data_IF_420549686094
#
_entry.id   IF_420549686094
#
_cell.length_a   1.000
_cell.length_b   1.000
_cell.length_c   1.000
_cell.angle_alpha   90.00
_cell.angle_beta   90.00
_cell.angle_gamma   90.00
#
_symmetry.space_group_name_H-M   'P 1'
#
loop_
_entity.id
_entity.type
_entity.pdbx_description
1 polymer ?
#
# COMPACT_ATOMS: atom_id res chain seq x y z
N UNK A 1 -24.27 -2.95 8.18
CA UNK A 1 -24.54 -1.87 7.02
C UNK A 1 -23.38 -2.36 5.90
N UNK A 2 -23.33 -2.82 4.71
CA UNK A 2 -22.48 -2.94 3.94
C UNK A 2 -22.59 -1.79 2.70
N UNK A 3 -21.89 -0.87 2.77
CA UNK A 3 -22.13 0.58 1.69
C UNK A 3 -20.94 -0.36 0.56
N UNK A 4 -21.81 -1.30 -0.51
CA UNK A 4 -20.55 -1.60 -1.59
C UNK A 4 -20.24 0.04 -2.30
N UNK A 5 -18.76 0.61 -1.91
CA UNK A 5 -18.38 1.30 -3.09
C UNK A 5 -17.98 1.10 -3.91
N UNK A 6 -18.55 1.37 -4.99
CA UNK A 6 -19.12 0.45 -6.21
C UNK A 6 -17.21 0.91 -6.99
N UNK A 7 -16.95 -0.68 -7.77
CA UNK A 7 -15.57 -0.75 -8.00
C UNK A 7 -15.33 0.94 -9.39
N UNK A 8 -15.67 1.44 -9.46
CA UNK A 8 -15.26 3.08 -10.29
C UNK A 8 -14.61 3.84 -10.12
N UNK A 9 -14.12 3.62 -8.58
CA UNK A 9 -13.42 4.82 -7.83
C UNK A 9 -11.57 4.41 -7.63
N UNK A 10 -11.52 3.15 -8.35
CA UNK A 10 -10.16 2.51 -8.23
C UNK A 10 -9.45 2.89 -9.06
N UNK A 11 -9.26 3.41 -10.09
CA UNK A 11 -8.34 3.71 -11.06
C UNK A 11 -8.60 5.37 -11.25
N UNK A 12 -7.72 6.59 -11.19
CA UNK A 12 -7.84 7.19 -11.67
C UNK A 12 -6.75 7.82 -12.62
N UNK A 13 -6.79 8.33 -13.79
CA UNK A 13 -5.73 8.38 -14.88
C UNK A 13 -6.06 10.00 -15.01
N UNK A 14 -4.45 10.84 -14.95
CA UNK A 14 -4.76 12.10 -15.57
C UNK A 14 -5.75 12.54 -16.72
N UNK A 15 -6.36 13.68 -17.24
CA UNK A 15 -6.93 13.45 -18.31
C UNK A 15 -6.01 13.69 -19.60
N UNK A 16 -5.22 14.50 -19.21
CA UNK A 16 -3.97 14.76 -20.00
C UNK A 16 -2.23 15.06 -19.33
N UNK A 17 -1.01 14.78 -20.08
CA UNK A 17 -0.03 14.71 -19.48
C UNK A 17 0.47 15.54 -19.87
N UNK A 18 0.19 16.39 -21.12
CA UNK A 18 0.96 18.00 -21.48
C UNK A 18 2.16 18.18 -21.07
N UNK A 19 2.76 16.99 -21.46
CA UNK A 19 4.51 17.42 -21.01
C UNK A 19 4.84 17.30 -19.77
N UNK A 20 4.00 16.76 -18.85
CA UNK A 20 4.49 16.71 -17.35
C UNK A 20 4.83 15.38 -17.01
N UNK A 21 5.31 14.49 -16.22
CA UNK A 21 6.11 13.58 -15.87
C UNK A 21 5.13 12.49 -14.90
N UNK A 22 4.77 11.46 -15.33
CA UNK A 22 3.75 10.65 -15.32
C UNK A 22 4.71 9.71 -14.09
N UNK A 23 3.88 9.34 -12.95
CA UNK A 23 3.96 8.57 -11.98
C UNK A 23 3.20 7.71 -11.43
N UNK A 24 3.17 6.15 -11.28
CA UNK A 24 2.25 5.02 -11.51
C UNK A 24 2.21 4.43 -10.29
N UNK A 25 0.72 5.01 -9.24
CA UNK A 25 0.84 4.52 -7.95
C UNK A 25 0.38 3.42 -7.58
N UNK A 26 0.49 2.12 -7.31
CA UNK A 26 -0.37 0.87 -6.51
C UNK A 26 -0.84 1.14 -5.38
N UNK A 27 -1.75 0.69 -4.81
CA UNK A 27 -1.92 0.75 -3.15
C UNK A 27 -3.20 -0.22 -2.97
N UNK A 28 -3.02 -1.28 -1.89
CA UNK A 28 -3.95 -2.07 -1.18
C UNK A 28 -4.00 -1.30 0.32
N UNK A 29 -5.38 -2.03 0.51
CA UNK A 29 -5.57 -1.02 1.91
C UNK A 29 -6.77 -1.69 2.78
N UNK A 30 -7.07 -2.23 3.58
CA UNK A 30 -7.70 -2.29 4.32
C UNK A 30 -9.62 -1.33 4.56
N UNK A 31 -9.07 0.03 4.75
CA UNK A 31 -10.00 1.09 4.95
C UNK A 31 -10.12 2.05 4.00
N UNK A 32 -11.52 2.06 3.59
CA UNK A 32 -11.71 2.99 2.82
C UNK A 32 -11.59 4.30 2.59
N UNK A 33 -11.52 4.58 4.10
CA UNK A 33 -11.37 6.02 4.22
C UNK A 33 -9.98 6.42 3.52
N UNK A 34 -8.64 5.87 3.60
CA UNK A 34 -7.86 5.94 2.56
C UNK A 34 -7.73 5.82 1.23
N UNK A 35 -8.73 4.94 0.88
CA UNK A 35 -8.77 4.94 -0.49
C UNK A 35 -9.94 6.44 -1.45
N UNK A 36 -10.51 7.29 -0.38
CA UNK A 36 -10.98 8.48 -0.63
C UNK A 36 -10.37 9.59 -0.35
N UNK A 37 -9.28 9.68 0.21
CA UNK A 37 -8.13 10.20 0.93
C UNK A 37 -7.11 10.28 -0.53
N UNK A 38 -6.67 9.33 -0.74
CA UNK A 38 -5.37 9.16 -1.76
C UNK A 38 -6.44 9.85 -3.32
N UNK A 39 -7.59 9.18 -3.42
CA UNK A 39 -8.11 9.97 -4.74
C UNK A 39 -8.45 11.50 -5.00
N UNK A 40 -8.85 12.31 -3.58
CA UNK A 40 -9.01 12.98 -3.63
C UNK A 40 -7.36 14.25 -4.00
N UNK A 41 -6.15 13.51 -2.95
CA UNK A 41 -4.93 14.11 -3.20
C UNK A 41 -4.42 13.88 -5.06
N UNK A 42 -4.95 12.65 -5.54
CA UNK A 42 -4.35 12.59 -6.87
C UNK A 42 -5.08 13.58 -7.78
N UNK A 43 -6.48 13.58 -7.60
CA UNK A 43 -6.97 14.57 -8.41
C UNK A 43 -6.55 16.00 -7.91
N UNK A 44 -6.56 16.62 -6.87
CA UNK A 44 -5.77 17.62 -6.74
C UNK A 44 -4.65 17.62 -7.31
N UNK A 45 -3.10 16.97 -7.33
CA UNK A 45 -2.11 17.20 -8.04
C UNK A 45 -2.40 16.94 -9.51
N UNK A 46 -3.22 16.54 -9.99
CA UNK A 46 -3.24 16.25 -11.24
C UNK A 46 -4.06 17.77 -12.46
N UNK A 47 -5.21 18.02 -11.29
CA UNK A 47 -5.64 19.22 -12.01
C UNK A 47 -4.44 20.72 -11.58
N UNK A 48 -3.92 20.33 -10.27
CA UNK A 48 -3.34 21.73 -10.30
C UNK A 48 -1.42 21.59 -10.33
N UNK A 49 -0.73 20.73 -10.57
CA UNK A 49 0.43 20.29 -10.58
C UNK A 49 0.98 20.69 -12.03
N UNK A 50 1.49 21.44 -12.30
CA UNK A 50 2.35 21.71 -13.67
C UNK A 50 3.06 20.91 -14.62
N UNK A 51 3.77 19.99 -13.34
CA UNK A 51 5.13 19.03 -13.89
C UNK A 51 5.03 17.57 -13.58
N UNK A 52 4.13 17.27 -12.39
CA UNK A 52 4.04 16.04 -12.44
C UNK A 52 2.40 15.53 -12.56
N UNK A 53 2.13 14.61 -13.15
CA UNK A 53 0.49 13.76 -13.20
C UNK A 53 0.65 12.38 -12.52
N UNK A 54 -0.31 11.94 -12.15
CA UNK A 54 -0.11 10.66 -11.38
C UNK A 54 -1.26 9.64 -11.59
N UNK A 55 -1.11 8.47 -11.97
CA UNK A 55 -2.03 7.47 -12.20
C UNK A 55 -2.05 6.45 -11.37
N UNK A 56 -2.91 6.26 -10.65
CA UNK A 56 -3.08 5.62 -9.05
C UNK A 56 -4.04 4.23 -9.43
N UNK A 57 -3.76 3.22 -9.20
CA UNK A 57 -4.70 1.84 -8.90
C UNK A 57 -4.96 1.48 -7.50
N UNK A 58 -5.96 1.11 -7.13
CA UNK A 58 -6.34 1.26 -5.69
C UNK A 58 -7.44 -0.62 -5.69
N UNK A 59 -7.11 -0.83 -4.65
CA UNK A 59 -7.28 -2.51 -3.74
C UNK A 59 -7.53 -2.25 -2.53
N UNK A 60 -8.68 -2.79 -2.01
CA UNK A 60 -9.61 -3.18 -0.81
C UNK A 60 -8.47 -4.39 -0.45
N UNK A 61 -7.73 -4.66 0.50
CA UNK A 61 -7.27 -6.26 0.27
C UNK A 61 -8.11 -7.28 0.14
N UNK A 62 -9.68 -7.44 0.66
CA UNK A 62 -10.31 -8.39 0.29
C UNK A 62 -10.85 -8.86 -1.01
N UNK A 63 -10.45 -8.04 -2.27
CA UNK A 63 -11.02 -8.00 -3.23
C UNK A 63 -9.38 -8.96 -4.29
N UNK A 64 -8.68 -8.86 -3.39
CA UNK A 64 -7.50 -10.02 -3.73
C UNK A 64 -7.96 -11.59 -3.85
N UNK A 65 -9.05 -11.62 -3.32
CA UNK A 65 -9.51 -13.11 -3.54
C UNK A 65 -10.17 -13.36 -4.77
N UNK A 66 -10.94 -12.00 -5.29
CA UNK A 66 -11.40 -12.19 -6.95
C UNK A 66 -9.92 -12.41 -7.74
N UNK A 67 -10.12 -13.81 -8.88
CA UNK A 67 -9.07 -13.81 -9.44
C UNK A 67 -8.74 -12.82 -10.79
N UNK A 68 -10.04 -11.69 -10.87
CA UNK A 68 -9.70 -11.10 -11.82
C UNK A 68 -9.03 -9.65 -11.61
N UNK A 69 -9.39 -9.36 -10.19
CA UNK A 69 -8.64 -8.16 -9.67
C UNK A 69 -7.49 -8.17 -9.40
N UNK A 70 -6.90 -9.40 -8.82
CA UNK A 70 -5.78 -10.09 -8.56
C UNK A 70 -4.71 -10.26 -9.83
N UNK A 71 -5.13 -10.75 -10.76
CA UNK A 71 -4.57 -10.22 -12.15
C UNK A 71 -4.32 -8.95 -12.52
N UNK A 72 -5.35 -8.04 -12.67
CA UNK A 72 -5.47 -6.62 -12.74
C UNK A 72 -4.02 -5.80 -11.98
N UNK A 73 -4.22 -6.78 -10.85
CA UNK A 73 -3.72 -5.92 -9.77
C UNK A 73 -1.62 -6.59 -9.99
N UNK A 74 -1.46 -7.72 -10.56
CA UNK A 74 -0.50 -7.87 -10.95
C UNK A 74 0.46 -7.02 -11.51
N UNK A 75 -0.52 -6.58 -12.97
CA UNK A 75 -0.15 -6.21 -13.91
C UNK A 75 -0.22 -4.51 -13.66
N UNK A 76 -0.78 -4.15 -12.85
CA UNK A 76 -0.56 -3.02 -12.37
C UNK A 76 1.02 -2.86 -11.42
N UNK A 77 1.27 -3.79 -10.55
CA UNK A 77 2.48 -3.58 -10.07
C UNK A 77 3.67 -3.67 -11.01
N UNK A 78 3.50 -4.22 -12.02
CA UNK A 78 4.50 -4.86 -12.85
C UNK A 78 4.76 -3.28 -13.47
N UNK A 79 3.80 -2.62 -13.72
CA UNK A 79 4.22 -0.76 -14.20
C UNK A 79 4.91 0.69 -13.10
N UNK A 80 4.27 -0.25 -12.01
CA UNK A 80 4.12 1.41 -10.70
C UNK A 80 5.85 1.66 -10.00
N UNK A 81 5.48 2.90 -9.94
CA UNK A 81 6.81 3.65 -9.52
C UNK A 81 6.99 3.37 -8.22
N UNK A 82 5.58 3.28 -7.35
CA UNK A 82 5.10 3.45 -6.05
C UNK A 82 4.30 2.40 -5.33
N UNK A 83 4.64 1.56 -4.96
CA UNK A 83 3.58 0.90 -3.84
C UNK A 83 3.42 0.84 -3.04
N UNK A 84 1.99 1.04 -2.01
CA UNK A 84 1.86 1.50 -0.75
C UNK A 84 1.01 0.57 -0.26
N UNK A 85 1.16 -0.23 0.73
CA UNK A 85 0.19 -1.41 1.54
C UNK A 85 0.05 -0.70 2.67
N UNK A 86 -1.30 -0.82 3.31
CA UNK A 86 -1.63 -0.64 4.43
C UNK A 86 -1.95 -1.62 5.86
N UNK A 87 -1.88 -2.20 6.60
CA UNK A 87 -3.06 -2.76 7.29
C UNK A 87 -3.38 -4.36 6.67
N UNK A 88 -2.51 -5.13 6.30
CA UNK A 88 -3.01 -6.41 5.65
C UNK A 88 -2.76 -7.23 6.50
N UNK A 89 -3.67 -8.00 7.53
CA UNK A 89 -3.34 -8.70 8.31
C UNK A 89 -4.17 -9.99 8.50
N UNK A 90 -4.33 -10.54 7.02
CA UNK A 90 -5.07 -11.87 6.53
C UNK A 90 -4.05 -12.69 6.04
N UNK A 91 -3.83 -13.67 6.23
CA UNK A 91 -2.45 -14.53 5.68
C UNK A 91 -2.28 -15.17 4.62
N UNK A 92 -3.65 -15.28 3.87
CA UNK A 92 -3.61 -15.95 2.62
C UNK A 92 -3.67 -14.78 1.54
N UNK A 93 -4.00 -13.36 1.79
CA UNK A 93 -4.16 -12.22 1.02
C UNK A 93 -2.69 -11.88 1.12
N UNK A 94 -2.11 -12.06 2.32
CA UNK A 94 -0.41 -11.33 2.91
C UNK A 94 0.32 -12.11 2.04
N UNK A 95 0.04 -13.02 1.83
CA UNK A 95 0.99 -14.01 0.96
C UNK A 95 0.48 -13.80 -0.67
N UNK A 96 -0.47 -13.59 -0.92
CA UNK A 96 -0.62 -12.67 -2.94
C UNK A 96 -0.02 -11.40 -2.80
N UNK A 97 -0.01 -11.13 -2.36
CA UNK A 97 0.71 -9.11 -1.53
C UNK A 97 1.93 -9.23 -2.41
N UNK A 98 2.66 -10.32 -1.52
CA UNK A 98 4.39 -10.44 -1.53
C UNK A 98 4.32 -11.76 -2.54
N UNK A 99 3.63 -12.21 -3.28
CA UNK A 99 3.97 -12.77 -3.94
C UNK A 99 3.88 -12.26 -5.86
N UNK A 100 2.94 -10.99 -5.58
CA UNK A 100 3.11 -9.75 -6.84
C UNK A 100 3.85 -8.83 -6.62
N UNK A 101 4.16 -8.48 -5.39
CA UNK A 101 5.22 -7.40 -5.09
C UNK A 101 6.54 -7.65 -5.32
N UNK A 102 6.99 -8.71 -4.62
CA UNK A 102 8.30 -9.71 -4.46
C UNK A 102 9.08 -9.02 -5.99
N UNK A 103 8.36 -10.33 -6.82
CA UNK A 103 9.52 -10.15 -8.05
C UNK A 103 10.12 -8.55 -8.59
N UNK A 104 8.84 -7.32 -8.56
CA UNK A 104 8.99 -6.36 -8.66
C UNK A 104 9.67 -5.19 -7.50
N UNK A 105 10.07 -5.47 -6.62
CA UNK A 105 10.44 -4.79 -5.49
C UNK A 105 11.42 -4.04 -5.98
N UNK A 106 12.58 -4.56 -6.70
CA UNK A 106 13.94 -3.66 -6.91
C UNK A 106 13.36 -2.62 -8.05
N UNK A 107 12.57 -3.15 -9.02
CA UNK A 107 12.25 -2.03 -9.87
C UNK A 107 11.50 -0.84 -9.43
N UNK A 108 10.61 -0.99 -8.53
CA UNK A 108 9.94 -0.07 -7.76
C UNK A 108 10.85 1.08 -7.14
N UNK A 109 10.91 2.20 -7.65
CA UNK A 109 11.00 3.48 -6.67
C UNK A 109 11.01 3.64 -5.80
N UNK A 110 9.97 3.12 -4.85
CA UNK A 110 9.45 3.03 -3.59
C UNK A 110 8.60 2.17 -3.24
N UNK A 111 8.67 1.04 -2.16
CA UNK A 111 7.80 0.34 -1.74
C UNK A 111 7.49 0.53 -0.21
N UNK A 112 6.17 1.39 0.53
CA UNK A 112 5.52 1.77 1.19
C UNK A 112 4.46 1.11 1.77
N UNK A 113 5.22 -0.27 3.28
CA UNK A 113 4.24 -0.90 3.84
C UNK A 113 4.26 -0.44 5.27
N UNK A 114 2.70 -0.15 5.54
CA UNK A 114 2.71 1.05 6.73
C UNK A 114 1.52 -0.64 7.73
N UNK A 115 1.71 -0.46 8.74
CA UNK A 115 1.61 -1.42 9.80
C UNK A 115 1.19 -2.94 9.37
N UNK A 116 1.37 -3.74 8.69
CA UNK A 116 0.87 -4.96 8.39
C UNK A 116 1.50 -6.05 9.10
N UNK A 117 1.26 -7.63 8.45
CA UNK A 117 1.73 -8.88 8.81
C UNK A 117 3.44 -8.78 7.99
N UNK A 118 4.26 -9.30 8.81
CA UNK A 118 5.17 -9.15 8.60
C UNK A 118 6.29 -9.29 7.68
N UNK A 119 5.52 -10.72 6.73
CA UNK A 119 6.15 -10.77 4.92
C UNK A 119 5.62 -9.69 4.38
N UNK A 120 4.57 -9.54 4.73
CA UNK A 120 4.50 -7.71 3.39
C UNK A 120 5.20 -6.69 4.19
N UNK A 121 5.34 -5.97 5.77
CA UNK A 121 6.53 -5.63 6.04
C UNK A 121 7.76 -5.95 5.58
N UNK A 122 8.42 -6.75 5.05
CA UNK A 122 9.63 -6.96 4.22
C UNK A 122 9.68 -6.43 2.81
N UNK A 123 8.43 -5.98 1.89
CA UNK A 123 8.38 -5.23 1.38
C UNK A 123 9.21 -3.91 1.07
N UNK A 124 8.93 -3.11 2.09
CA UNK A 124 9.66 -2.03 2.13
C UNK A 124 10.71 -1.76 2.00
N UNK A 125 10.68 -0.87 1.15
CA UNK A 125 12.35 0.00 0.08
C UNK A 125 11.73 1.23 0.16
N UNK A 126 12.96 1.94 0.58
CA UNK A 126 13.06 3.65 0.43
C UNK A 126 14.24 3.93 0.54
N UNK A 127 15.06 4.09 -1.20
CA UNK A 127 16.30 4.39 -1.11
C UNK A 127 17.04 3.07 -0.63
N UNK A 128 18.17 3.53 0.61
CA UNK A 128 18.83 2.69 0.78
C UNK A 128 18.13 1.91 2.09
N UNK A 129 17.34 2.16 2.14
CA UNK A 129 16.08 2.04 3.47
C UNK A 129 15.69 0.60 3.63
N UNK A 130 15.81 -0.20 4.43
CA UNK A 130 15.07 -1.77 4.75
C UNK A 130 14.86 -1.94 5.77
N UNK A 131 13.86 -2.39 5.84
CA UNK A 131 13.37 -2.80 7.72
C UNK A 131 14.64 -4.34 7.82
N UNK A 132 15.39 -4.55 7.07
CA UNK A 132 16.59 -4.85 7.47
C UNK A 132 17.96 -4.28 8.72
N UNK A 133 17.45 -3.40 8.64
CA UNK A 133 18.65 -2.56 8.86
C UNK A 133 18.17 -1.91 10.23
N UNK A 134 16.60 -1.96 10.69
CA UNK A 134 16.03 -1.78 12.18
C UNK A 134 16.93 -3.21 13.17
N UNK A 135 17.97 -2.93 13.26
CA UNK A 135 18.82 -4.51 13.30
C UNK A 135 18.59 -4.71 15.00
N UNK A 136 18.20 -4.01 15.87
CA UNK A 136 17.91 -4.17 17.52
C UNK A 136 16.38 -3.79 17.56
N UNK A 137 15.49 -3.32 16.23
CA UNK A 137 13.77 -3.13 16.93
C UNK A 137 13.42 -4.05 16.36
N UNK A 138 13.83 -5.55 15.59
CA UNK A 138 12.72 -6.57 14.67
C UNK A 138 11.93 -7.03 16.01
N UNK A 139 12.76 -7.21 17.15
CA UNK A 139 12.31 -8.12 18.27
C UNK A 139 11.26 -7.38 18.98
N UNK A 140 10.68 -6.14 18.99
CA UNK A 140 9.75 -5.05 19.36
C UNK A 140 8.96 -5.24 18.76
N UNK A 141 8.87 -5.11 17.40
CA UNK A 141 7.61 -5.04 15.95
C UNK A 141 7.44 -6.41 16.18
N UNK A 142 8.30 -7.38 16.29
CA UNK A 142 7.90 -8.76 15.96
C UNK A 142 6.66 -9.32 17.14
N UNK A 143 7.37 -9.11 18.42
CA UNK A 143 6.19 -9.23 19.91
C UNK A 143 4.95 -8.31 19.86
N UNK A 144 5.17 -7.46 19.23
CA UNK A 144 4.03 -6.22 18.85
C UNK A 144 2.70 -6.91 18.18
N UNK A 145 3.65 -7.12 17.13
CA UNK A 145 2.40 -8.50 16.17
C UNK A 145 1.69 -9.08 16.74
N UNK A 146 2.38 -10.06 17.15
CA UNK A 146 2.21 -10.98 18.25
C UNK A 146 1.09 -10.49 19.27
N UNK A 147 1.38 -9.92 20.04
CA UNK A 147 -0.04 -9.18 21.03
C UNK A 147 -1.22 -8.63 20.26
N UNK A 148 -1.02 -8.02 18.71
CA UNK A 148 -1.84 -7.94 18.41
C UNK A 148 -3.18 -8.99 18.17
N UNK A 149 -2.25 -9.63 17.20
CA UNK A 149 -3.21 -11.01 16.88
C UNK A 149 -4.39 -11.30 18.08
N UNK A 150 -3.85 -11.36 19.56
CA UNK A 150 -4.48 -11.28 21.07
C UNK A 150 -5.41 -10.47 20.86
N UNK A 151 -5.46 -9.03 20.81
CA UNK A 151 -6.13 -7.97 21.12
C UNK A 151 -6.77 -7.34 19.83
N UNK A 152 -8.36 -7.68 19.39
CA UNK A 152 -9.13 -7.74 18.31
C UNK A 152 -9.36 -5.93 18.06
N UNK A 153 -8.84 -4.69 17.84
CA UNK A 153 -9.56 -4.00 17.55
C UNK A 153 -8.66 -2.30 17.43
N UNK A 154 -8.37 -2.38 18.79
CA UNK A 154 -7.68 -0.80 19.43
C UNK A 154 -6.78 -0.44 19.37
N UNK A 155 -5.53 -1.36 18.61
CA UNK A 155 -4.43 -1.30 18.91
C UNK A 155 -4.07 -0.05 17.27
N UNK A 156 -4.40 0.10 16.41
CA UNK A 156 -4.01 0.78 15.51
C UNK A 156 -2.87 1.86 15.47
N UNK A 157 -3.60 2.71 16.20
CA UNK A 157 -2.72 4.57 16.55
C UNK A 157 -1.84 4.01 16.97
N UNK A 158 -1.86 3.25 17.91
CA UNK A 158 -0.53 2.93 18.87
C UNK A 158 0.41 2.06 17.99
N UNK A 159 0.31 1.72 17.35
CA UNK A 159 0.68 0.41 16.00
C UNK A 159 1.45 1.59 15.32
N UNK A 160 1.34 2.93 15.15
CA UNK A 160 1.39 3.81 13.92
C UNK A 160 2.63 4.47 14.63
N UNK A 161 2.14 5.59 16.31
CA UNK A 161 2.26 5.98 16.64
C UNK A 161 3.92 5.00 17.29
N UNK A 162 4.03 3.89 17.59
CA UNK A 162 4.99 3.33 18.03
C UNK A 162 6.17 3.07 16.94
N UNK A 163 5.88 2.63 15.46
CA UNK A 163 6.91 2.68 14.75
C UNK A 163 7.48 4.01 14.60
N UNK A 164 6.62 5.33 14.38
CA UNK A 164 7.12 6.55 14.53
C UNK A 164 8.06 7.02 15.16
N UNK A 165 7.88 6.41 16.74
CA UNK A 165 8.74 6.50 17.93
C UNK A 165 10.40 5.47 17.76
N UNK A 166 9.91 4.43 16.62
CA UNK A 166 10.92 3.47 16.32
C UNK A 166 11.74 4.34 15.55
N UNK A 167 11.54 4.75 14.62
CA UNK A 167 12.74 5.28 13.47
C UNK A 167 13.24 6.38 13.84
#
# INVERSE_FOLDING_TARGET
>A
MFTHVKSTIRHIVPDGLNGRSLVKVVYVVLEPQYQSALSSAVREINANNPKLAIEISGYLIEELRDAENYRNFQEDVAKANIFIASLIFIEDLADKVVAAVGPHRDKLDAAIVFPSMPQVMRLNKLGSFSMAQLGQSKSVIANFMKKRRENSGAGFQDAMLKLLRTL
#
